data_IF_756083736993
#
_entry.id   IF_756083736993
#
_cell.length_a   1.000
_cell.length_b   1.000
_cell.length_c   1.000
_cell.angle_alpha   90.00
_cell.angle_beta   90.00
_cell.angle_gamma   90.00
#
_symmetry.space_group_name_H-M   'P 1'
#
loop_
_entity.id
_entity.type
_entity.pdbx_description
1 polymer ?
#
# COMPACT_ATOMS: atom_id res chain seq x y z
N UNK A 1 0.97 -15.18 25.64
CA UNK A 1 2.88 -15.25 26.15
C UNK A 1 2.70 -14.87 27.89
N UNK A 2 3.97 -14.99 28.28
CA UNK A 2 3.77 -15.11 29.70
C UNK A 2 5.53 -14.26 29.70
N UNK A 3 5.45 -13.49 30.97
CA UNK A 3 6.66 -12.85 31.25
C UNK A 3 6.95 -12.67 32.61
N UNK A 4 8.08 -12.56 33.15
CA UNK A 4 8.67 -12.21 34.46
C UNK A 4 9.02 -11.16 34.55
N UNK A 5 8.69 -10.34 35.29
CA UNK A 5 8.79 -8.93 35.24
C UNK A 5 9.07 -8.17 37.15
N UNK A 6 9.80 -7.32 37.12
CA UNK A 6 10.23 -6.80 38.38
C UNK A 6 8.87 -5.89 38.83
N UNK A 7 8.69 -6.11 40.08
CA UNK A 7 7.34 -5.22 40.03
C UNK A 7 7.93 -3.28 40.32
N UNK A 8 7.14 -3.06 39.46
CA UNK A 8 7.16 -1.14 38.82
C UNK A 8 5.82 -0.94 37.77
N UNK A 9 5.88 0.28 37.70
CA UNK A 9 5.09 0.66 36.46
C UNK A 9 5.44 0.35 35.48
N UNK A 10 4.56 -0.04 34.29
CA UNK A 10 5.15 -0.71 32.62
C UNK A 10 3.84 -0.14 31.70
N UNK A 11 4.66 0.64 30.69
CA UNK A 11 4.21 0.88 29.53
C UNK A 11 4.15 -0.27 28.80
N UNK A 12 3.40 -0.97 28.52
CA UNK A 12 3.41 -1.95 27.06
C UNK A 12 2.81 -1.85 25.86
N UNK A 13 3.35 -1.65 24.93
CA UNK A 13 3.48 -1.44 23.34
C UNK A 13 3.16 -3.53 22.72
N UNK A 14 2.50 -3.66 22.18
CA UNK A 14 2.22 -4.78 21.40
C UNK A 14 2.23 -4.57 19.86
N UNK A 15 3.09 -5.50 19.66
CA UNK A 15 2.79 -5.45 18.12
C UNK A 15 2.73 -6.58 16.96
N UNK A 16 1.63 -6.67 16.39
CA UNK A 16 1.53 -8.27 15.43
C UNK A 16 1.28 -7.88 13.79
N UNK A 17 2.45 -8.95 13.17
CA UNK A 17 1.93 -8.96 11.84
C UNK A 17 2.12 -10.11 11.17
N UNK A 18 2.40 -10.25 9.80
CA UNK A 18 2.54 -11.71 9.51
C UNK A 18 4.16 -11.96 8.77
N UNK A 19 4.34 -13.30 9.44
CA UNK A 19 5.70 -13.39 8.84
C UNK A 19 5.49 -15.09 8.06
N UNK A 20 6.48 -15.17 7.41
CA UNK A 20 6.73 -16.84 6.73
C UNK A 20 6.37 -17.77 7.78
N UNK A 21 5.50 -19.05 7.58
CA UNK A 21 5.77 -19.92 8.49
C UNK A 21 6.59 -20.71 8.82
N UNK A 22 6.97 -20.87 10.43
CA UNK A 22 8.14 -21.55 11.02
C UNK A 22 9.34 -20.30 11.08
N UNK A 23 9.01 -19.14 10.65
CA UNK A 23 10.07 -17.80 10.93
C UNK A 23 9.49 -16.83 11.87
N UNK A 24 10.65 -15.88 12.49
CA UNK A 24 11.06 -14.89 13.33
C UNK A 24 10.99 -13.91 12.09
N UNK A 25 11.22 -14.26 10.90
CA UNK A 25 12.01 -13.02 10.24
C UNK A 25 10.95 -12.01 9.71
N UNK A 26 11.40 -10.59 9.93
CA UNK A 26 10.77 -9.45 9.60
C UNK A 26 10.52 -10.03 7.90
N UNK A 27 9.05 -9.79 7.71
CA UNK A 27 9.55 -9.73 6.08
C UNK A 27 8.35 -8.21 5.62
N UNK A 28 7.09 -7.84 6.07
CA UNK A 28 6.70 -7.23 5.56
C UNK A 28 7.43 -5.61 6.30
N UNK A 29 7.16 -5.96 7.62
CA UNK A 29 7.64 -4.62 8.56
C UNK A 29 8.64 -4.94 8.70
N UNK A 30 9.62 -4.12 9.27
CA UNK A 30 11.30 -3.92 10.22
C UNK A 30 10.65 -3.36 11.36
N UNK A 31 10.92 -4.65 12.47
CA UNK A 31 10.48 -4.30 14.13
C UNK A 31 12.09 -3.96 14.46
N UNK A 32 13.45 -4.15 13.79
CA UNK A 32 14.55 -4.38 14.75
C UNK A 32 14.80 -2.96 15.64
N UNK A 33 13.96 -2.17 15.35
CA UNK A 33 13.49 -0.67 16.54
C UNK A 33 12.02 -0.23 16.38
N UNK A 34 11.89 -0.58 17.88
CA UNK A 34 10.13 -0.77 17.98
C UNK A 34 10.19 0.76 18.09
N UNK A 35 10.82 1.91 18.28
CA UNK A 35 10.38 2.69 18.25
C UNK A 35 10.10 3.64 16.98
N UNK A 36 10.38 2.85 15.75
CA UNK A 36 10.40 2.74 14.44
C UNK A 36 10.25 2.07 13.36
N UNK A 37 9.09 1.45 13.81
CA UNK A 37 8.68 0.29 13.28
C UNK A 37 8.23 0.59 11.60
N UNK A 38 8.96 0.57 10.57
CA UNK A 38 9.03 0.97 9.31
C UNK A 38 8.28 -0.49 8.13
N UNK A 39 8.35 0.02 7.14
CA UNK A 39 7.55 -0.18 5.77
C UNK A 39 9.13 -1.49 5.59
N UNK A 40 8.99 -2.56 5.55
CA UNK A 40 10.08 -3.49 4.87
C UNK A 40 9.86 -3.80 3.00
N UNK A 41 10.27 -3.17 2.29
CA UNK A 41 10.33 -3.44 0.98
C UNK A 41 9.58 -2.30 0.49
N UNK A 42 9.26 -2.53 -1.16
CA UNK A 42 7.93 -1.39 -1.77
C UNK A 42 6.59 -1.77 -1.30
N UNK A 43 5.78 -0.89 -1.24
CA UNK A 43 4.50 -1.07 -0.96
C UNK A 43 3.58 -1.48 -2.08
N UNK A 44 2.71 -2.86 -1.88
CA UNK A 44 2.33 -3.22 -3.12
C UNK A 44 0.47 -3.34 -2.34
N UNK A 45 -0.14 -2.90 -3.24
CA UNK A 45 -1.77 -3.02 -3.31
C UNK A 45 -2.46 -4.38 -3.20
N UNK A 46 -3.30 -4.19 -2.84
CA UNK A 46 -4.14 -5.77 -2.74
C UNK A 46 -3.35 -6.81 -1.87
N UNK A 47 -2.84 -6.56 -0.65
CA UNK A 47 -1.83 -7.56 -0.12
C UNK A 47 -2.48 -7.66 1.75
N UNK A 48 -3.35 -8.33 1.85
CA UNK A 48 -3.97 -9.07 3.01
C UNK A 48 -2.53 -9.41 4.19
N UNK A 49 -1.66 -10.10 3.56
CA UNK A 49 -0.71 -10.26 4.54
C UNK A 49 0.14 -9.14 4.92
N UNK A 50 -0.08 -7.83 4.70
CA UNK A 50 0.68 -6.45 5.36
C UNK A 50 -0.36 -6.25 5.90
N UNK A 51 -1.38 -7.17 6.65
CA UNK A 51 -2.24 -6.20 7.93
C UNK A 51 -0.85 -6.56 9.40
N UNK A 52 -1.20 -5.30 9.76
CA UNK A 52 -1.00 -5.65 11.14
C UNK A 52 -1.60 -5.01 12.04
N UNK A 53 -1.06 -5.24 13.64
CA UNK A 53 -1.78 -4.47 14.96
C UNK A 53 -0.55 -3.85 15.72
N UNK A 54 -1.24 -2.76 16.82
CA UNK A 54 -0.38 -2.43 17.86
C UNK A 54 -1.57 -2.23 18.84
N UNK A 55 -0.71 -2.65 19.92
CA UNK A 55 -1.91 -2.39 21.48
C UNK A 55 -1.78 -1.24 21.97
N UNK A 56 -1.45 -0.64 22.87
CA UNK A 56 -1.46 -0.01 23.85
C UNK A 56 -1.37 -0.42 25.46
N UNK A 57 -0.77 -0.51 26.73
CA UNK A 57 -1.64 -1.30 27.82
C UNK A 57 -0.74 -0.26 28.53
N UNK A 58 -1.14 0.10 30.18
CA UNK A 58 -0.42 0.61 31.04
C UNK A 58 -0.74 0.27 32.31
N UNK A 59 0.07 -1.05 33.06
CA UNK A 59 0.22 -1.62 34.11
C UNK A 59 1.08 -1.10 35.56
N UNK A 60 0.22 -1.02 36.58
CA UNK A 60 1.01 -0.61 37.86
C UNK A 60 1.18 -2.11 38.49
N UNK A 61 2.46 -2.52 38.39
CA UNK A 61 2.37 -4.03 39.24
C UNK A 61 3.20 -3.95 40.58
N UNK A 62 2.83 -2.70 41.09
CA UNK A 62 3.72 -2.32 42.35
C UNK A 62 2.77 -3.27 43.28
N UNK A 63 1.46 -3.09 43.67
CA UNK A 63 0.64 -3.35 44.83
C UNK A 63 0.30 -4.80 44.99
N UNK A 64 0.00 -5.86 43.94
CA UNK A 64 -0.54 -7.08 43.74
C UNK A 64 0.30 -8.40 43.88
N UNK A 65 -0.37 -9.38 44.36
CA UNK A 65 0.28 -10.34 44.08
C UNK A 65 0.68 -11.11 42.79
N UNK A 66 1.59 -11.89 42.66
CA UNK A 66 1.87 -12.60 41.17
C UNK A 66 0.70 -13.82 41.19
N UNK A 67 0.32 -14.19 39.90
CA UNK A 67 0.59 -14.32 38.83
C UNK A 67 -0.60 -13.16 38.11
N UNK A 68 -0.79 -11.68 37.12
CA UNK A 68 -1.15 -11.29 36.87
C UNK A 68 -1.14 -11.38 35.39
N UNK A 69 -2.86 -11.33 34.98
CA UNK A 69 -3.15 -11.37 33.56
C UNK A 69 -4.08 -10.06 33.41
N UNK A 70 -3.50 -9.52 31.67
CA UNK A 70 -4.20 -8.35 31.38
C UNK A 70 -4.15 -8.95 29.66
N UNK A 71 -5.18 -8.08 29.69
CA UNK A 71 -5.67 -8.18 28.09
C UNK A 71 -5.57 -6.84 27.21
N UNK A 72 -4.53 -7.04 26.45
CA UNK A 72 -4.34 -5.68 25.71
C UNK A 72 -4.87 -5.54 24.59
N UNK A 73 -6.34 -4.53 23.91
CA UNK A 73 -6.82 -4.83 22.86
C UNK A 73 -5.59 -3.97 22.06
N UNK A 74 -5.83 -4.78 20.79
CA UNK A 74 -5.04 -4.46 19.50
C UNK A 74 -6.35 -3.72 18.41
N UNK A 75 -5.03 -2.92 17.86
CA UNK A 75 -5.99 -1.75 16.68
C UNK A 75 -5.35 -2.02 15.52
N UNK A 76 -5.78 -2.01 14.09
CA UNK A 76 -5.00 -1.89 12.85
C UNK A 76 -4.79 -0.52 13.04
N UNK A 77 -3.28 -0.32 12.39
CA UNK A 77 -2.81 1.07 12.79
C UNK A 77 -2.81 1.56 11.09
N UNK A 78 -3.67 1.03 10.32
CA UNK A 78 -3.77 1.26 9.09
C UNK A 78 -5.04 0.92 8.64
N UNK A 79 -5.74 2.07 7.56
CA UNK A 79 -6.54 1.83 6.67
C UNK A 79 -6.41 1.08 5.28
N UNK A 80 -7.54 -0.02 5.58
CA UNK A 80 -7.40 -0.01 3.78
C UNK A 80 -8.44 0.48 2.93
N UNK A 81 -8.25 0.94 1.65
CA UNK A 81 -9.00 1.63 0.57
C UNK A 81 -9.22 0.93 -0.67
N UNK A 82 -10.77 0.78 -1.27
CA UNK A 82 -10.38 0.37 -2.25
C UNK A 82 -11.39 1.01 -2.98
N UNK A 83 -10.52 1.37 -4.29
CA UNK A 83 -11.70 2.24 -5.59
C UNK A 83 -11.95 1.05 -6.38
N UNK A 84 -12.85 2.02 -6.59
CA UNK A 84 -13.92 0.78 -8.06
C UNK A 84 -13.86 1.36 -8.28
N UNK A 85 -13.59 1.29 -10.37
CA UNK A 85 -14.53 2.46 -11.34
C UNK A 85 -15.24 1.11 -12.07
N UNK A 86 -16.16 1.96 -12.28
CA UNK A 86 -17.54 0.58 -12.89
C UNK A 86 -17.40 1.55 -14.07
N UNK A 87 -16.90 2.53 -14.31
CA UNK A 87 -16.64 3.20 -16.18
C UNK A 87 -15.40 3.13 -17.26
N UNK A 88 -14.43 1.91 -16.58
CA UNK A 88 -13.17 2.36 -17.47
C UNK A 88 -13.25 1.59 -18.75
N UNK A 89 -14.22 0.64 -19.19
CA UNK A 89 -14.51 0.26 -20.41
C UNK A 89 -14.91 1.19 -21.43
N UNK A 90 -15.69 2.34 -20.42
CA UNK A 90 -16.24 3.62 -21.72
C UNK A 90 -15.14 4.60 -22.04
N UNK A 91 -14.34 4.69 -20.38
CA UNK A 91 -12.88 5.84 -20.81
C UNK A 91 -12.23 4.97 -21.52
N UNK A 92 -11.70 3.31 -21.52
CA UNK A 92 -10.34 2.97 -22.52
C UNK A 92 -11.50 3.49 -23.96
N UNK A 93 -12.43 3.10 -24.31
CA UNK A 93 -13.49 3.23 -25.32
C UNK A 93 -12.90 4.74 -26.11
N UNK A 94 -13.22 5.54 -25.22
CA UNK A 94 -13.28 7.10 -25.62
C UNK A 94 -11.82 7.66 -25.87
N UNK A 95 -10.73 6.95 -25.49
CA UNK A 95 -9.33 7.22 -25.19
C UNK A 95 -8.57 6.84 -26.75
N UNK A 96 -9.40 5.17 -26.92
CA UNK A 96 -9.16 4.66 -28.47
C UNK A 96 -9.99 5.88 -29.48
N UNK A 97 -10.73 6.06 -29.60
CA UNK A 97 -11.75 6.83 -30.43
C UNK A 97 -10.81 7.85 -30.55
N UNK A 98 -10.26 9.07 -29.85
CA UNK A 98 -9.35 10.26 -29.66
C UNK A 98 -8.16 9.74 -30.25
N UNK A 99 -7.71 8.90 -30.00
CA UNK A 99 -5.94 8.37 -30.39
C UNK A 99 -6.71 8.23 -31.74
N UNK A 100 -7.64 7.72 -32.52
CA UNK A 100 -7.88 7.12 -33.81
C UNK A 100 -8.20 9.03 -34.54
N UNK A 101 -8.41 9.45 -34.47
CA UNK A 101 -9.10 10.85 -34.74
C UNK A 101 -7.92 11.81 -35.07
N UNK A 102 -6.97 11.49 -33.90
CA UNK A 102 -5.55 12.17 -34.07
C UNK A 102 -4.95 11.70 -35.00
N UNK A 103 -4.73 10.59 -35.08
CA UNK A 103 -3.82 9.60 -36.13
C UNK A 103 -4.71 9.97 -37.31
N UNK A 104 -5.58 9.98 -37.82
CA UNK A 104 -6.57 9.92 -39.14
C UNK A 104 -6.39 11.83 -39.42
N UNK A 105 -5.85 12.71 -38.40
CA UNK A 105 -5.82 14.09 -38.62
C UNK A 105 -4.53 14.24 -39.29
N UNK A 106 -3.75 13.76 -38.72
CA UNK A 106 -1.75 13.58 -39.04
C UNK A 106 -1.86 13.00 -40.57
N UNK A 107 -2.21 12.06 -40.87
CA UNK A 107 -2.47 11.59 -42.09
C UNK A 107 -2.89 12.57 -43.31
N UNK A 108 -3.90 13.16 -42.65
CA UNK A 108 -4.69 14.03 -43.81
C UNK A 108 -3.55 15.01 -44.20
N UNK A 109 -3.01 15.46 -43.11
CA UNK A 109 -1.92 16.62 -43.50
C UNK A 109 -0.88 16.28 -44.29
N UNK A 110 0.00 15.15 -44.26
CA UNK A 110 0.86 14.62 -44.74
C UNK A 110 0.15 14.34 -46.43
N UNK A 111 -1.17 13.64 -46.67
CA UNK A 111 -1.37 14.24 -48.26
C UNK A 111 -1.74 15.09 -48.65
N UNK A 112 -2.24 16.06 -48.39
CA UNK A 112 -2.25 17.58 -48.71
C UNK A 112 -1.09 18.66 -48.87
N UNK A 113 -0.21 18.05 -48.52
CA UNK A 113 1.72 18.54 -48.35
C UNK A 113 2.01 18.28 -49.65
N UNK A 114 1.54 16.83 -49.77
CA UNK A 114 1.88 16.18 -51.25
C UNK A 114 1.75 16.59 -52.69
N UNK A 115 0.05 17.18 -52.22
CA UNK A 115 -0.59 17.15 -53.05
C UNK A 115 0.15 19.22 -54.11
N UNK A 116 0.45 19.76 -53.06
CA UNK A 116 0.82 21.19 -53.88
C UNK A 116 2.41 20.99 -54.33
N UNK A 117 3.00 19.77 -54.18
CA UNK A 117 4.22 19.49 -54.47
C UNK A 117 4.62 19.17 -56.35
N UNK A 118 3.47 18.52 -56.96
CA UNK A 118 2.94 17.85 -58.12
C UNK A 118 3.13 19.05 -59.56
N UNK A 119 2.76 20.16 -58.47
CA UNK A 119 1.98 20.88 -59.77
C UNK A 119 3.32 21.88 -60.14
N UNK A 120 4.32 22.14 -59.83
CA UNK A 120 4.85 22.75 -60.52
C UNK A 120 5.93 22.25 -61.44
N UNK A 121 5.46 21.87 -62.23
CA UNK A 121 6.85 21.34 -63.27
C UNK A 121 6.09 20.95 -64.79
N UNK A 122 5.86 22.00 -64.97
CA UNK A 122 5.60 22.43 -66.53
C UNK A 122 6.44 23.18 -67.27
N UNK A 123 7.07 23.40 -67.81
CA UNK A 123 8.11 24.15 -69.16
C UNK A 123 9.56 23.90 -68.41
#
# INVERSE_FOLDING_TARGET
MQFELERNFYDFVVWADYVDADTEVDKYYNTSGFNLISLNGALSGSNDFRDAFIGYGKYDLTAEPAPYTYTIPMERPMAKYRFISTDVDTFISRMMEIKKKRLEASRGEDEETKADTEDTKVD
#
